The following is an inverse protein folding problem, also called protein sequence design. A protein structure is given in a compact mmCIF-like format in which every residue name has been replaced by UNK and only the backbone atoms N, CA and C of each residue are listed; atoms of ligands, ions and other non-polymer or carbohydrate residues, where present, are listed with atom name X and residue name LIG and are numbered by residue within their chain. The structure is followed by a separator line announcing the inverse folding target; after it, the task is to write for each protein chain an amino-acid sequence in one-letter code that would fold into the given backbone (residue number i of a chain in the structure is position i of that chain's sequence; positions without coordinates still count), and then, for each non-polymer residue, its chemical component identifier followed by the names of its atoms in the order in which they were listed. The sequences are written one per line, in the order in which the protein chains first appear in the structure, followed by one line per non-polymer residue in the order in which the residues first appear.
data_IF_778721501397
#
_entry.id   IF_778721501397
#
_cell.length_a   1.000
_cell.length_b   1.000
_cell.length_c   1.000
_cell.angle_alpha   90.00
_cell.angle_beta   90.00
_cell.angle_gamma   90.00
#
_symmetry.space_group_name_H-M   'P 1'
#
loop_
_entity.id
_entity.type
_entity.pdbx_description
1 polymer ?
#
# COMPACT_ATOMS: atom_id res chain seq x y z
N UNK A 1 -12.12 -27.03 4.54
CA UNK A 1 -12.31 -27.31 6.20
C UNK A 1 -10.41 -26.81 6.49
N UNK A 2 -9.53 -26.88 5.22
CA UNK A 2 -8.13 -26.66 5.87
C UNK A 2 -7.77 -25.29 5.59
N UNK A 3 -8.40 -24.82 4.85
CA UNK A 3 -8.41 -23.11 4.24
C UNK A 3 -8.56 -22.24 5.66
N UNK A 4 -9.02 -22.21 6.12
CA UNK A 4 -10.06 -21.56 7.16
C UNK A 4 -8.99 -21.52 7.99
N UNK A 5 -8.63 -21.83 8.61
CA UNK A 5 -6.75 -22.05 9.54
C UNK A 5 -6.27 -20.55 9.09
N UNK A 6 -6.33 -20.00 7.72
CA UNK A 6 -5.17 -19.14 7.30
C UNK A 6 -5.70 -17.64 6.74
N UNK A 7 -7.46 -17.59 6.97
CA UNK A 7 -7.97 -16.09 6.47
C UNK A 7 -8.91 -16.16 7.97
N UNK A 8 -8.59 -14.56 7.92
CA UNK A 8 -9.45 -13.72 9.21
C UNK A 8 -10.62 -13.82 9.37
N UNK A 9 -11.07 -14.11 7.30
CA UNK A 9 -13.07 -14.34 7.44
C UNK A 9 -12.80 -14.50 5.85
N UNK A 10 -13.74 -15.04 5.74
CA UNK A 10 -14.29 -15.30 4.10
C UNK A 10 -15.47 -14.59 3.58
N UNK A 11 -14.97 -13.76 2.50
CA UNK A 11 -15.63 -13.12 1.48
C UNK A 11 -16.78 -14.04 0.59
N UNK A 12 -17.87 -13.77 0.23
CA UNK A 12 -19.00 -14.46 -0.40
C UNK A 12 -19.95 -13.39 -1.28
N UNK A 13 -19.49 -12.94 -2.12
CA UNK A 13 -20.59 -12.21 -3.28
C UNK A 13 -21.71 -13.23 -4.16
N UNK A 14 -23.05 -12.72 -3.57
CA UNK A 14 -23.86 -13.36 -4.86
C UNK A 14 -24.73 -12.51 -5.10
N UNK A 15 -25.11 -12.87 -6.19
CA UNK A 15 -25.98 -11.56 -6.84
C UNK A 15 -25.72 -10.25 -6.31
N UNK A 16 -24.51 -9.58 -6.23
CA UNK A 16 -24.42 -8.50 -5.86
C UNK A 16 -24.56 -7.96 -4.43
N UNK A 17 -24.92 -9.25 -3.79
CA UNK A 17 -24.77 -8.61 -1.97
C UNK A 17 -23.71 -9.54 -1.51
N UNK A 18 -22.96 -8.85 -0.40
CA UNK A 18 -22.20 -9.17 0.28
C UNK A 18 -21.80 -10.34 1.38
N UNK A 19 -21.61 -11.29 1.69
CA UNK A 19 -21.77 -12.29 3.05
C UNK A 19 -20.33 -12.51 3.58
N UNK A 20 -20.32 -12.19 4.81
CA UNK A 20 -18.96 -12.34 5.46
C UNK A 20 -18.84 -13.14 6.82
N UNK A 21 -18.10 -13.92 6.91
CA UNK A 21 -18.19 -15.26 8.12
C UNK A 21 -16.78 -15.08 8.30
N UNK A 22 -16.86 -14.64 9.61
CA UNK A 22 -15.86 -14.04 10.11
C UNK A 22 -15.19 -15.25 11.39
N UNK A 23 -14.13 -15.80 11.21
CA UNK A 23 -13.00 -16.11 11.86
C UNK A 23 -12.12 -16.32 13.08
N UNK A 24 -11.25 -14.90 12.76
CA UNK A 24 -10.75 -14.25 14.19
C UNK A 24 -11.05 -12.84 14.20
N UNK A 25 -10.48 -12.04 15.20
CA UNK A 25 -10.19 -10.71 14.97
C UNK A 25 -9.03 -10.10 14.14
N UNK A 26 -8.80 -9.15 13.75
CA UNK A 26 -7.95 -8.44 12.88
C UNK A 26 -7.42 -7.26 13.96
N UNK A 27 -6.26 -6.77 13.45
CA UNK A 27 -5.49 -5.54 14.38
C UNK A 27 -6.76 -4.69 13.49
N UNK A 28 -6.80 -3.50 14.96
CA UNK A 28 -7.74 -2.50 14.39
C UNK A 28 -8.80 -2.45 13.45
N UNK A 29 -9.15 -1.87 13.11
CA UNK A 29 -10.00 -1.71 12.31
C UNK A 29 -10.79 -2.14 11.23
N UNK A 30 -9.28 -2.43 10.64
CA UNK A 30 -8.84 -3.53 8.93
C UNK A 30 -9.65 -4.26 8.69
N UNK A 31 -10.48 -5.31 9.40
CA UNK A 31 -11.52 -5.88 8.76
C UNK A 31 -12.62 -4.99 8.59
N UNK A 32 -13.39 -4.26 9.41
CA UNK A 32 -14.00 -3.08 9.06
C UNK A 32 -13.60 -2.54 7.46
N UNK A 33 -12.79 -1.83 7.04
CA UNK A 33 -12.36 -1.07 6.26
C UNK A 33 -12.05 -1.68 5.19
N UNK A 34 -11.72 -2.83 5.30
CA UNK A 34 -11.83 -3.81 3.95
C UNK A 34 -13.35 -4.18 3.38
N UNK A 35 -13.85 -4.33 4.26
CA UNK A 35 -15.34 -4.84 4.09
C UNK A 35 -15.65 -3.88 3.25
N UNK A 36 -15.92 -2.73 3.89
CA UNK A 36 -16.44 -1.02 3.61
C UNK A 36 -16.24 -1.24 2.14
N UNK A 37 -14.56 -1.52 1.62
CA UNK A 37 -13.87 -1.25 0.17
C UNK A 37 -15.04 -2.47 -0.64
N UNK A 38 -14.88 -3.49 -0.08
CA UNK A 38 -15.89 -4.36 -1.20
C UNK A 38 -17.30 -3.85 -1.19
N UNK A 39 -18.29 -3.45 -0.09
CA UNK A 39 -19.70 -2.55 -0.63
C UNK A 39 -19.43 -1.37 -1.41
N UNK A 40 -18.74 -0.51 -1.20
CA UNK A 40 -18.27 0.37 -2.05
C UNK A 40 -17.80 -0.26 -3.47
N UNK A 41 -17.41 -1.02 -3.64
CA UNK A 41 -16.69 -1.65 -5.01
C UNK A 41 -18.00 -2.21 -5.82
N UNK A 42 -19.05 -3.32 -4.54
CA UNK A 42 -20.52 -3.01 -5.30
C UNK A 42 -21.12 -1.96 -5.00
N UNK A 43 -21.40 -0.96 -4.54
CA UNK A 43 -21.81 0.16 -4.74
C UNK A 43 -21.58 0.85 -5.69
N UNK A 44 -20.32 0.46 -6.27
CA UNK A 44 -19.77 1.53 -7.38
C UNK A 44 -19.92 0.74 -8.90
N UNK A 45 -19.66 -0.82 -9.04
CA UNK A 45 -20.23 -1.63 -10.17
C UNK A 45 -21.33 -1.94 -10.09
N UNK A 46 -22.79 -1.77 -10.01
CA UNK A 46 -23.92 -2.90 -9.47
C UNK A 46 -23.94 -3.43 -10.73
N UNK A 47 -24.44 -4.69 -9.95
CA UNK A 47 -24.78 -5.77 -10.86
C UNK A 47 -23.56 -6.50 -12.15
N UNK A 48 -22.02 -5.62 -11.37
CA UNK A 48 -20.59 -6.44 -12.46
C UNK A 48 -19.69 -7.25 -12.07
N UNK A 49 -20.17 -7.19 -10.62
CA UNK A 49 -19.19 -8.22 -9.76
C UNK A 49 -19.82 -9.26 -9.90
N UNK A 50 -19.30 -10.52 -10.84
CA UNK A 50 -19.50 -11.90 -10.40
C UNK A 50 -19.98 -12.42 -8.96
N UNK A 51 -20.75 -13.55 -8.97
CA UNK A 51 -20.56 -14.58 -7.77
C UNK A 51 -19.16 -15.08 -7.56
N UNK A 52 -18.94 -14.83 -6.83
CA UNK A 52 -17.34 -15.15 -5.74
C UNK A 52 -17.23 -15.41 -4.34
N UNK A 53 -16.21 -16.25 -4.16
CA UNK A 53 -16.18 -16.79 -2.74
C UNK A 53 -14.37 -17.13 -2.83
N UNK A 54 -14.07 -16.13 -1.88
CA UNK A 54 -12.83 -15.69 -1.51
C UNK A 54 -12.37 -15.91 0.37
N UNK A 55 -11.23 -16.73 0.24
CA UNK A 55 -10.23 -16.55 1.65
C UNK A 55 -9.78 -15.11 2.24
N UNK A 56 -9.65 -14.13 2.99
CA UNK A 56 -8.63 -13.25 3.15
C UNK A 56 -8.36 -13.25 4.72
N UNK A 57 -7.09 -12.91 4.27
CA UNK A 57 -6.63 -12.54 5.85
C UNK A 57 -5.86 -11.04 6.32
N UNK A 58 -6.16 -10.54 7.10
CA UNK A 58 -5.97 -9.13 7.60
C UNK A 58 -4.39 -8.95 7.88
N UNK A 59 -3.87 -9.77 8.46
CA UNK A 59 -2.74 -9.53 9.61
C UNK A 59 -1.45 -9.34 8.14
N UNK A 60 0.04 -8.60 8.87
CA UNK A 60 0.54 -8.10 8.18
C UNK A 60 1.39 -9.37 7.24
N UNK A 61 2.44 -10.20 7.55
CA UNK A 61 2.82 -11.25 6.58
C UNK A 61 2.12 -12.05 5.67
N UNK A 62 2.60 -12.09 4.55
CA UNK A 62 2.24 -13.11 3.92
C UNK A 62 2.49 -14.60 4.15
N UNK A 63 1.59 -15.28 4.05
CA UNK A 63 1.61 -17.04 4.60
C UNK A 63 1.76 -17.91 3.94
N UNK A 64 1.49 -18.01 2.62
CA UNK A 64 1.43 -19.38 2.15
C UNK A 64 2.82 -19.68 1.18
N UNK A 65 3.48 -20.30 1.56
CA UNK A 65 4.88 -19.87 0.73
C UNK A 65 4.61 -20.92 -0.39
N UNK A 66 5.55 -20.63 -1.06
CA UNK A 66 5.68 -21.36 -2.61
C UNK A 66 6.99 -22.80 -2.22
N UNK A 67 6.43 -23.86 -1.96
CA UNK A 67 6.79 -25.17 -1.98
C UNK A 67 6.16 -25.77 -3.05
N UNK A 68 7.25 -27.07 -3.71
CA UNK A 68 6.58 -27.97 -4.42
C UNK A 68 6.01 -29.08 -3.89
N UNK A 69 5.88 -28.82 -2.43
CA UNK A 69 4.64 -29.85 -1.94
C UNK A 69 3.51 -29.18 -1.37
N UNK A 70 2.80 -28.11 -1.47
CA UNK A 70 2.03 -27.47 -0.87
C UNK A 70 0.93 -27.10 -2.23
N UNK A 71 -0.22 -27.94 -2.14
CA UNK A 71 -1.30 -27.07 -3.07
C UNK A 71 -1.54 -25.87 -2.64
N UNK A 72 -1.65 -24.99 -3.64
CA UNK A 72 -1.53 -23.40 -3.70
C UNK A 72 -2.77 -23.15 -3.15
N UNK A 73 -2.71 -22.46 -1.68
CA UNK A 73 -3.92 -22.04 -1.29
C UNK A 73 -4.23 -20.24 -1.99
N UNK A 74 -5.74 -20.15 -2.35
CA UNK A 74 -5.72 -18.78 -2.73
C UNK A 74 -6.25 -17.62 -1.67
N UNK A 75 -5.42 -17.06 -0.75
CA UNK A 75 -5.47 -16.08 0.50
C UNK A 75 -5.49 -15.19 0.11
N UNK A 76 -6.17 -14.22 0.11
CA UNK A 76 -6.14 -12.43 -0.25
C UNK A 76 -5.30 -12.01 0.81
N UNK A 77 -4.70 -11.23 1.03
CA UNK A 77 -3.89 -10.08 1.61
C UNK A 77 -3.35 -8.95 1.15
N UNK A 78 -2.81 -8.25 1.80
CA UNK A 78 -2.55 -6.69 1.23
C UNK A 78 -0.85 -6.92 0.98
N UNK A 79 -0.40 -7.94 1.08
CA UNK A 79 1.20 -8.24 0.45
C UNK A 79 1.78 -9.42 0.38
N UNK A 80 2.41 -9.73 -1.10
CA UNK A 80 2.74 -11.12 -0.86
C UNK A 80 4.42 -10.63 -1.22
N UNK A 81 5.42 -12.09 -1.49
CA UNK A 81 6.69 -11.82 -1.71
C UNK A 81 7.26 -12.72 -3.37
N UNK A 82 8.03 -12.90 -3.81
CA UNK A 82 8.15 -14.12 -4.66
C UNK A 82 8.07 -15.13 -4.67
N UNK A 83 8.04 -15.55 -3.26
CA UNK A 83 8.31 -16.62 -2.33
C UNK A 83 6.68 -17.08 -2.11
N UNK A 84 5.97 -16.16 -2.27
CA UNK A 84 4.32 -16.48 -1.43
C UNK A 84 3.27 -16.70 -2.39
N UNK A 85 2.32 -17.22 -2.50
CA UNK A 85 1.22 -17.32 -3.16
C UNK A 85 -0.05 -16.39 -2.73
N UNK A 86 0.20 -15.98 -1.89
CA UNK A 86 -0.51 -15.01 -1.28
C UNK A 86 -0.80 -13.77 -2.25
N UNK A 87 -2.59 -13.34 -2.57
CA UNK A 87 -2.94 -12.14 -3.79
C UNK A 87 -3.09 -10.84 -3.03
N UNK A 88 -2.40 -10.07 -3.29
CA UNK A 88 -2.37 -8.56 -2.82
C UNK A 88 -3.77 -7.87 -3.21
N UNK A 89 -4.48 -7.31 -1.98
CA UNK A 89 -5.50 -6.54 -2.08
C UNK A 89 -5.19 -5.05 -1.47
N UNK A 90 -5.84 -4.35 -2.38
CA UNK A 90 -5.71 -2.92 -1.67
C UNK A 90 -5.88 -2.71 -0.25
N UNK A 91 -5.12 -2.22 1.08
CA UNK A 91 -5.11 -2.13 2.06
C UNK A 91 -6.45 -1.49 2.64
N UNK A 92 -6.34 -1.23 3.88
CA UNK A 92 -7.81 -0.91 4.35
C UNK A 92 -7.64 0.69 4.49
N UNK A 93 -6.49 0.98 4.58
CA UNK A 93 -6.14 2.48 4.51
C UNK A 93 -6.28 3.24 3.15
N UNK A 94 -6.56 2.90 2.34
CA UNK A 94 -7.38 3.25 1.03
C UNK A 94 -9.01 4.20 1.78
N UNK A 95 -9.21 3.39 2.43
CA UNK A 95 -10.54 3.93 2.55
C UNK A 95 -10.71 4.88 4.23
N UNK A 96 -9.92 4.39 5.15
CA UNK A 96 -9.39 5.38 5.99
C UNK A 96 -8.58 4.61 6.84
N UNK A 97 -7.88 4.93 7.83
CA UNK A 97 -7.79 4.18 9.19
C UNK A 97 -7.45 5.24 10.73
N UNK A 98 -8.71 5.32 11.05
CA UNK A 98 -8.94 6.16 12.28
C UNK A 98 -8.36 6.05 13.75
N UNK A 99 -7.42 5.34 13.66
CA UNK A 99 -6.61 4.74 14.84
C UNK A 99 -5.65 5.99 14.61
N UNK A 100 -4.90 5.90 13.77
CA UNK A 100 -4.19 6.85 13.52
C UNK A 100 -4.42 8.42 12.36
N UNK A 101 -5.66 8.70 12.58
CA UNK A 101 -6.18 10.12 12.09
C UNK A 101 -5.68 10.29 10.45
N UNK A 102 -5.46 9.06 9.82
CA UNK A 102 -5.41 9.25 8.51
C UNK A 102 -6.55 8.73 7.48
N UNK A 103 -6.97 9.58 6.53
CA UNK A 103 -8.16 10.35 5.73
C UNK A 103 -7.82 9.23 4.86
N UNK A 104 -9.62 9.43 3.69
CA UNK A 104 -9.41 8.12 2.58
C UNK A 104 -8.59 8.57 2.18
N UNK A 105 -7.68 8.16 0.51
CA UNK A 105 -6.59 8.10 -0.21
C UNK A 105 -7.19 9.27 -1.08
N UNK A 106 -8.23 9.79 -1.13
CA UNK A 106 -8.28 11.11 -1.94
C UNK A 106 -7.86 12.23 -1.54
N UNK A 107 -8.38 12.25 -0.45
CA UNK A 107 -7.94 13.28 0.58
C UNK A 107 -6.75 13.52 0.97
N UNK A 108 -6.11 12.61 1.55
CA UNK A 108 -4.70 12.24 1.79
C UNK A 108 -4.15 12.77 0.60
N UNK A 109 -4.25 12.11 -0.23
CA UNK A 109 -3.31 12.56 -1.45
C UNK A 109 -2.88 14.20 -1.75
N UNK A 110 -4.31 14.60 -1.83
CA UNK A 110 -4.59 16.24 -2.22
C UNK A 110 -4.15 17.09 -1.23
N UNK A 111 -4.55 16.49 -0.09
CA UNK A 111 -3.99 17.00 1.00
C UNK A 111 -1.93 17.08 1.21
N UNK A 112 -1.49 16.15 0.98
CA UNK A 112 -0.20 15.72 0.28
C UNK A 112 0.58 16.76 -0.50
N UNK A 113 -0.17 16.61 -1.65
CA UNK A 113 0.19 17.20 -2.95
C UNK A 113 0.50 18.76 -2.64
N UNK A 114 -0.69 19.21 -2.06
CA UNK A 114 -0.77 20.98 -1.47
C UNK A 114 0.24 21.48 -0.51
N UNK A 115 0.64 20.17 0.38
CA UNK A 115 1.46 20.45 1.39
C UNK A 115 2.99 20.28 0.77
N UNK A 116 2.90 19.59 -0.16
CA UNK A 116 4.55 19.69 -1.11
C UNK A 116 5.04 20.70 -1.56
N UNK A 117 3.88 21.45 -2.37
CA UNK A 117 3.76 22.62 -3.30
C UNK A 117 3.87 23.85 -2.48
N UNK A 118 4.12 24.26 -1.10
CA UNK A 118 4.31 25.39 -0.63
C UNK A 118 5.81 25.70 -0.31
N UNK A 119 6.62 24.89 -0.71
CA UNK A 119 7.90 24.75 -1.21
C UNK A 119 8.96 24.52 -2.57
N UNK A 120 9.01 25.23 -3.49
CA UNK A 120 9.53 24.53 -4.40
C UNK A 120 10.59 23.34 -4.36
N UNK A 121 10.31 22.58 -5.13
CA UNK A 121 11.78 21.50 -4.82
C UNK A 121 13.08 21.87 -4.44
N UNK A 122 13.48 22.97 -5.58
CA UNK A 122 14.68 23.23 -4.85
C UNK A 122 14.83 24.30 -3.45
N UNK A 123 14.24 24.42 -3.21
CA UNK A 123 14.08 25.24 -1.72
C UNK A 123 14.44 24.15 -0.84
N UNK A 124 13.33 22.83 -0.88
CA UNK A 124 13.25 21.63 0.07
C UNK A 124 14.81 21.35 0.80
N UNK A 125 15.28 21.33 1.73
CA UNK A 125 16.18 20.67 2.71
C UNK A 125 17.24 19.56 1.68
N UNK A 126 18.37 19.57 1.92
CA UNK A 126 18.93 18.91 0.78
C UNK A 126 19.48 17.85 1.16
N UNK A 127 18.92 17.13 1.98
CA UNK A 127 19.05 16.02 3.10
C UNK A 127 17.62 15.02 3.00
N UNK A 128 18.09 13.54 3.07
CA UNK A 128 17.31 12.39 3.26
C UNK A 128 15.91 12.49 4.44
N UNK A 129 14.87 12.06 4.44
CA UNK A 129 14.40 12.51 5.63
C UNK A 129 13.21 11.17 5.99
N UNK A 130 13.59 10.45 7.02
CA UNK A 130 12.44 9.68 7.40
C UNK A 130 11.74 9.57 8.69
N UNK A 131 10.65 9.09 9.25
CA UNK A 131 9.93 9.31 10.06
C UNK A 131 9.17 8.24 10.48
N UNK A 132 9.00 7.21 11.41
CA UNK A 132 8.40 5.99 11.33
C UNK A 132 8.62 5.20 13.16
N UNK A 133 8.01 4.65 13.23
CA UNK A 133 8.15 3.69 14.53
C UNK A 133 9.63 2.60 14.12
N UNK A 134 10.52 2.55 14.60
CA UNK A 134 11.54 1.50 14.56
C UNK A 134 10.99 0.18 15.50
N UNK A 135 9.80 0.59 16.21
CA UNK A 135 9.61 -0.95 17.18
C UNK A 135 9.04 -1.55 17.26
N UNK A 136 8.89 -2.32 15.61
CA UNK A 136 7.87 -3.08 14.73
C UNK A 136 8.69 -4.13 14.44
N UNK A 137 9.60 -4.91 14.97
CA UNK A 137 11.15 -5.95 14.66
C UNK A 137 10.79 -5.88 13.13
N UNK A 138 11.32 -5.09 13.36
CA UNK A 138 12.25 -4.63 11.56
C UNK A 138 13.49 -4.23 11.64
N UNK A 139 14.81 -5.32 11.38
CA UNK A 139 16.20 -5.07 11.62
C UNK A 139 16.24 -3.89 10.16
N UNK A 140 15.64 -3.33 9.21
CA UNK A 140 15.63 -2.63 8.28
C UNK A 140 15.52 -0.88 8.98
N UNK A 141 14.56 -0.90 9.97
CA UNK A 141 14.24 0.41 11.05
C UNK A 141 15.32 0.19 11.72
N UNK A 142 15.60 -0.45 12.35
CA UNK A 142 16.85 -0.43 13.33
C UNK A 142 18.16 0.30 13.15
N UNK A 143 18.51 -0.58 12.20
CA UNK A 143 19.33 -0.36 11.18
C UNK A 143 19.71 1.27 10.71
N UNK A 144 18.66 1.62 10.08
CA UNK A 144 17.98 3.03 9.30
C UNK A 144 18.48 4.17 10.67
N UNK A 145 18.16 3.62 11.64
CA UNK A 145 18.47 4.97 13.01
C UNK A 145 20.27 5.05 13.33
N UNK A 146 20.93 4.18 12.71
CA UNK A 146 22.73 4.35 12.83
C UNK A 146 23.05 5.55 11.36
N UNK A 147 21.99 5.73 10.76
CA UNK A 147 22.23 6.94 9.62
C UNK A 147 21.43 8.61 9.71
N UNK A 148 21.28 8.87 11.51
CA UNK A 148 20.85 9.86 11.81
C UNK A 148 21.87 11.00 11.79
N UNK A 149 22.61 11.39 10.30
CA UNK A 149 23.52 12.15 10.54
C UNK A 149 23.52 13.15 9.23
N UNK A 150 23.00 14.55 9.37
CA UNK A 150 22.95 15.27 7.85
C UNK A 150 24.43 15.21 7.51
N UNK A 151 25.47 15.27 8.14
CA UNK A 151 27.01 15.51 7.38
C UNK A 151 27.01 14.71 6.54
N UNK A 152 27.53 13.39 7.82
CA UNK A 152 28.05 12.13 7.37
C UNK A 152 27.41 11.39 6.73
N UNK A 153 25.80 11.12 6.29
CA UNK A 153 24.97 10.46 5.48
C UNK A 153 24.18 11.62 4.89
N UNK A 154 23.73 12.23 4.90
CA UNK A 154 22.77 13.12 4.16
C UNK A 154 21.59 12.66 4.55
N UNK A 155 21.11 13.15 5.83
CA UNK A 155 20.04 12.17 6.06
C UNK A 155 19.52 12.27 8.22
N UNK A 156 18.39 12.54 7.82
CA UNK A 156 17.41 12.77 9.29
C UNK A 156 16.21 11.98 9.23
N UNK A 157 16.91 11.11 10.47
CA UNK A 157 16.01 10.22 10.82
C UNK A 157 15.17 10.48 12.23
N UNK A 158 13.53 10.77 12.29
CA UNK A 158 12.88 10.83 13.24
C UNK A 158 11.90 9.74 13.60
N UNK A 159 12.22 9.13 15.12
CA UNK A 159 11.44 8.19 15.70
C UNK A 159 10.29 8.67 16.23
N UNK A 160 9.18 7.72 15.37
CA UNK A 160 7.88 8.09 15.38
C UNK A 160 7.13 7.62 16.83
N UNK A 161 6.54 8.03 17.62
CA UNK A 161 6.47 7.53 18.80
C UNK A 161 4.31 7.82 18.55
N UNK A 162 3.75 6.85 18.76
CA UNK A 162 2.15 6.91 18.17
C UNK A 162 1.23 7.59 19.85
N UNK A 163 2.03 6.92 21.07
CA UNK A 163 1.39 7.49 22.00
C UNK A 163 1.39 8.96 22.03
N UNK A 164 3.05 9.54 21.79
CA UNK A 164 3.00 10.95 22.40
C UNK A 164 1.90 11.37 21.10
N UNK A 165 1.66 11.04 19.53
CA UNK A 165 0.72 11.50 19.19
C UNK A 165 -0.57 11.93 19.35
N UNK A 166 -0.83 10.40 19.94
CA UNK A 166 -2.63 10.42 20.52
C UNK A 166 -2.67 11.51 21.49
N UNK A 167 -1.51 11.89 22.40
CA UNK A 167 -1.51 12.49 23.30
C UNK A 167 -1.59 13.78 22.66
N UNK A 168 -0.97 14.54 21.59
CA UNK A 168 -0.96 15.88 21.32
C UNK A 168 -2.23 15.96 19.71
N UNK A 169 -2.87 15.04 19.67
CA UNK A 169 -4.04 15.02 18.93
C UNK A 169 -3.16 15.00 17.03
N UNK A 170 -2.44 14.11 17.05
CA UNK A 170 -1.58 13.93 15.78
C UNK A 170 -1.09 14.96 14.90
N UNK A 171 -0.76 16.31 15.65
CA UNK A 171 -0.36 17.32 14.87
C UNK A 171 1.35 17.47 14.37
N UNK A 172 2.02 16.41 15.00
CA UNK A 172 3.30 15.92 14.11
C UNK A 172 3.82 14.91 13.26
N UNK A 173 2.20 13.77 13.06
CA UNK A 173 2.13 13.01 11.77
C UNK A 173 1.61 13.15 10.96
N UNK A 174 0.90 14.72 10.94
CA UNK A 174 0.27 14.80 9.64
C UNK A 174 1.04 14.71 8.70
N UNK A 175 0.95 14.23 7.49
CA UNK A 175 1.46 13.67 6.17
C UNK A 175 1.68 15.17 5.21
N UNK A 176 0.76 16.22 5.28
CA UNK A 176 1.07 16.92 4.49
C UNK A 176 2.11 18.29 4.53
N UNK A 177 2.72 17.79 5.74
CA UNK A 177 3.79 18.71 6.60
C UNK A 177 5.26 17.97 6.41
N UNK A 178 5.29 16.65 5.86
CA UNK A 178 6.30 16.19 5.85
C UNK A 178 6.96 15.91 4.66
N UNK A 179 6.97 16.96 3.52
CA UNK A 179 7.15 17.05 2.30
C UNK A 179 8.46 17.83 1.80
N UNK A 180 9.22 18.39 3.29
CA UNK A 180 10.00 19.58 3.52
C UNK A 180 11.35 19.47 2.63
N UNK A 181 11.52 17.82 2.11
CA UNK A 181 13.06 17.64 2.38
C UNK A 181 12.63 17.07 0.75
N UNK A 182 14.21 17.07 -0.37
CA UNK A 182 14.13 17.22 -1.02
C UNK A 182 14.22 15.20 -1.18
N UNK A 183 14.23 14.27 -0.26
CA UNK A 183 14.42 13.39 -0.58
C UNK A 183 13.88 12.36 0.95
N UNK A 184 12.82 11.34 0.70
CA UNK A 184 11.73 10.68 1.53
C UNK A 184 12.41 9.00 1.30
N UNK A 185 12.70 8.77 2.81
CA UNK A 185 12.95 7.40 2.73
C UNK A 185 12.09 6.39 2.90
N UNK A 186 11.59 5.19 2.42
CA UNK A 186 10.67 4.25 2.60
C UNK A 186 11.44 2.96 3.24
N UNK A 187 11.38 2.38 4.50
CA UNK A 187 11.85 1.68 4.91
C UNK A 187 10.68 0.27 5.42
N UNK A 188 10.75 -1.06 4.88
CA UNK A 188 9.82 -2.11 5.84
C UNK A 188 9.35 -2.14 7.24
N UNK A 189 8.17 -2.66 7.86
CA UNK A 189 8.24 -2.52 8.80
C UNK A 189 8.16 -3.97 9.53
N UNK A 190 6.89 -4.26 10.35
CA UNK A 190 7.01 -5.76 10.56
C UNK A 190 6.72 -6.82 9.10
N UNK A 191 6.38 -6.08 8.47
CA UNK A 191 5.76 -6.38 6.61
C UNK A 191 6.00 -5.07 5.87
N UNK A 192 5.41 -5.15 4.82
CA UNK A 192 5.34 -3.86 3.69
C UNK A 192 4.60 -2.73 4.62
N UNK A 193 4.99 -1.34 4.13
CA UNK A 193 4.88 -0.48 5.55
C UNK A 193 3.67 0.59 4.53
N UNK A 194 2.19 0.43 4.94
CA UNK A 194 1.35 1.41 4.60
C UNK A 194 2.00 2.87 4.24
N UNK A 195 2.81 3.39 4.52
CA UNK A 195 3.37 4.55 4.58
C UNK A 195 4.33 5.12 3.13
N UNK A 196 4.29 3.50 2.56
CA UNK A 196 4.55 4.14 1.33
C UNK A 196 3.91 4.68 -0.16
N UNK A 197 2.97 4.81 -0.17
CA UNK A 197 2.31 5.31 -0.85
C UNK A 197 1.70 7.22 -0.33
N UNK A 198 1.84 7.13 0.69
CA UNK A 198 2.28 8.87 1.21
C UNK A 198 3.41 9.15 0.98
N UNK A 199 4.63 8.67 1.11
CA UNK A 199 5.80 8.99 1.07
C UNK A 199 6.00 9.43 -1.04
N UNK A 200 6.00 8.82 -1.50
CA UNK A 200 5.74 8.47 -3.08
C UNK A 200 4.79 9.75 -3.52
N UNK A 201 3.35 10.41 -2.56
CA UNK A 201 2.64 11.28 -2.94
C UNK A 201 3.54 12.67 -2.83
N UNK A 202 4.75 13.01 -1.48
CA UNK A 202 5.04 14.23 -1.40
C UNK A 202 5.67 14.55 -2.96
N UNK A 203 5.86 14.04 -3.91
CA UNK A 203 6.89 15.10 -4.84
C UNK A 203 8.30 15.16 -4.65
N UNK A 204 8.84 14.32 -3.57
CA UNK A 204 10.07 14.22 -3.14
C UNK A 204 10.57 13.16 -4.24
N UNK A 205 12.01 12.90 -3.97
CA UNK A 205 12.61 11.62 -4.48
C UNK A 205 12.60 10.61 -3.29
N UNK A 206 11.91 9.47 -3.72
CA UNK A 206 11.79 8.62 -2.85
C UNK A 206 12.90 7.67 -2.71
N UNK A 207 13.68 7.56 -2.22
CA UNK A 207 14.75 6.80 -1.16
C UNK A 207 13.95 5.15 -0.70
N UNK A 208 13.86 3.63 -1.64
CA UNK A 208 13.24 2.87 -1.25
C UNK A 208 14.38 1.95 -0.83
N UNK A 209 14.57 1.73 0.54
CA UNK A 209 15.20 0.39 0.60
C UNK A 209 14.80 -0.64 0.19
N UNK A 210 15.13 -1.93 -0.74
CA UNK A 210 14.72 -2.40 -1.41
C UNK A 210 14.21 -3.25 -0.67
N UNK A 211 12.83 -3.42 -1.25
CA UNK A 211 11.70 -3.95 -0.17
C UNK A 211 11.76 -5.62 -0.62
N UNK A 212 11.33 -6.27 0.94
CA UNK A 212 11.13 -7.89 0.77
C UNK A 212 9.62 -8.23 0.03
N UNK A 213 8.27 -7.39 0.33
CA UNK A 213 7.17 -7.38 0.73
C UNK A 213 6.82 -6.76 -0.95
N UNK A 214 5.87 -7.05 -1.62
CA UNK A 214 5.18 -6.63 -2.99
C UNK A 214 3.73 -5.71 -2.32
N UNK A 215 2.85 -5.00 -2.53
CA UNK A 215 1.88 -4.70 -2.49
C UNK A 215 1.19 -4.93 -4.03
N UNK A 216 -0.57 -4.43 -4.04
CA UNK A 216 -0.67 -4.74 -5.26
C UNK A 216 -0.56 -3.53 -6.39
N UNK A 217 0.36 -2.79 -5.47
CA UNK A 217 0.20 -1.43 -6.73
C UNK A 217 2.35 -0.94 -7.24
N UNK A 218 3.21 -1.88 -6.15
CA UNK A 218 4.65 -1.82 -5.94
C UNK A 218 5.43 -2.29 -7.01
N UNK A 219 5.00 -3.13 -7.94
CA UNK A 219 5.29 -3.63 -9.25
C UNK A 219 5.13 -2.60 -10.11
N UNK A 220 4.21 -1.82 -10.40
CA UNK A 220 4.37 -0.49 -11.09
C UNK A 220 5.50 0.15 -11.12
N UNK A 221 6.05 0.28 -10.05
CA UNK A 221 7.37 1.50 -9.65
C UNK A 221 8.77 0.57 -10.63
N UNK A 222 9.31 1.90 -11.15
CA UNK A 222 10.75 1.82 -11.60
C UNK A 222 11.78 2.35 -10.94
N UNK A 223 12.84 1.51 -11.04
CA UNK A 223 14.33 2.08 -10.21
C UNK A 223 14.63 3.41 -10.86
N UNK A 224 15.54 4.22 -10.51
CA UNK A 224 15.96 5.34 -11.63
C UNK A 224 14.43 6.27 -12.37
N UNK A 225 13.17 5.91 -12.32
CA UNK A 225 12.04 6.25 -12.84
C UNK A 225 11.20 7.14 -11.67
N UNK A 226 10.98 6.26 -11.08
CA UNK A 226 9.97 6.42 -9.42
C UNK A 226 10.57 6.32 -8.03
N UNK A 227 11.84 6.34 -8.27
CA UNK A 227 12.57 6.25 -6.87
C UNK A 227 14.29 5.82 -7.42
N UNK A 228 14.72 6.01 -6.10
CA UNK A 228 16.47 5.71 -6.11
C UNK A 228 16.13 4.49 -5.10
N UNK A 229 17.17 3.13 -5.38
CA UNK A 229 16.99 2.16 -4.83
C UNK A 229 17.83 2.07 -3.24
N UNK A 230 17.86 1.91 -2.26
CA UNK A 230 18.66 1.84 -1.17
C UNK A 230 19.08 0.42 -0.61
N UNK A 231 20.63 0.10 -1.09
CA UNK A 231 21.04 -1.41 -0.54
C UNK A 231 20.65 -1.30 1.03
N UNK A 232 20.07 -2.62 1.16
CA UNK A 232 19.63 -3.07 2.35
C UNK A 232 20.87 -3.66 3.38
N UNK A 233 21.90 -3.96 2.22
CA UNK A 233 23.71 -4.43 3.30
C UNK A 233 23.92 -2.92 3.69
N UNK A 234 24.26 -1.60 2.97
CA UNK A 234 24.93 -0.78 3.50
C UNK A 234 24.26 0.16 3.07
N UNK A 235 22.75 0.43 4.26
CA UNK A 235 22.00 1.59 3.80
C UNK A 235 22.53 3.03 4.50
N UNK A 236 23.02 3.26 5.52
CA UNK A 236 23.84 4.65 5.05
C UNK A 236 24.50 5.06 3.99
N UNK A 237 25.26 4.26 3.89
CA UNK A 237 26.08 4.69 2.82
C UNK A 237 25.50 4.99 1.39
N UNK A 238 24.59 3.75 1.10
CA UNK A 238 23.57 3.79 -0.04
C UNK A 238 22.66 5.19 0.10
N UNK A 239 21.81 5.51 1.39
CA UNK A 239 21.51 7.05 1.32
C UNK A 239 22.11 8.18 0.69
N UNK A 240 23.85 8.36 1.21
CA UNK A 240 24.28 9.22 1.12
C UNK A 240 24.81 9.26 -0.23
N UNK A 241 25.13 8.47 -1.13
CA UNK A 241 25.68 8.29 -2.62
C UNK A 241 24.45 9.01 -3.19
N UNK A 242 22.83 8.51 -3.13
CA UNK A 242 22.15 8.75 -3.48
C UNK A 242 21.63 10.48 -3.52
N UNK A 243 22.27 11.02 -1.80
CA UNK A 243 21.49 12.24 -1.81
C UNK A 243 22.26 13.32 -2.49
N UNK A 244 23.91 12.58 -2.25
CA UNK A 244 24.81 13.49 -3.23
C UNK A 244 24.74 13.79 -4.60
N UNK A 245 24.37 12.24 -5.14
CA UNK A 245 24.19 12.65 -6.83
C UNK A 245 22.28 13.25 -6.91
N UNK A 246 21.53 13.07 -6.59
CA UNK A 246 20.31 14.01 -6.49
C UNK A 246 20.67 15.48 -6.43
N UNK A 247 21.92 15.40 -5.49
CA UNK A 247 21.79 17.29 -5.06
C UNK A 247 23.18 17.61 -6.02
N UNK A 248 23.81 17.07 -7.05
CA UNK A 248 24.51 17.14 -8.06
C UNK A 248 23.60 17.06 -9.15
N UNK A 249 22.58 16.27 -9.44
CA UNK A 249 21.58 16.45 -10.32
C UNK A 249 20.27 16.98 -10.20
N UNK A 250 19.98 18.15 -10.06
CA UNK A 250 18.79 18.87 -9.41
C UNK A 250 17.62 18.43 -10.83
N UNK A 251 17.89 18.69 -11.35
CA UNK A 251 16.61 18.54 -12.03
C UNK A 251 16.37 17.36 -12.50
N UNK A 252 17.57 16.26 -12.46
CA UNK A 252 17.09 15.15 -12.79
C UNK A 252 16.06 14.37 -11.90
N UNK A 253 16.44 14.96 -10.41
CA UNK A 253 15.98 14.42 -9.29
C UNK A 253 14.93 14.64 -8.94
N UNK A 254 14.60 16.06 -9.06
CA UNK A 254 13.33 16.72 -9.29
C UNK A 254 12.09 15.66 -10.26
N UNK A 255 12.74 15.21 -11.40
CA UNK A 255 12.00 14.39 -12.72
C UNK A 255 11.96 13.20 -12.03
N UNK A 256 12.41 13.00 -11.26
CA UNK A 256 11.57 11.47 -10.58
C UNK A 256 10.79 11.77 -9.45
N UNK A 257 10.98 12.57 -8.75
CA UNK A 257 10.16 12.98 -7.53
C UNK A 257 8.34 13.51 -7.95
N UNK A 258 8.54 13.92 -9.55
CA UNK A 258 7.24 14.42 -10.27
C UNK A 258 6.52 13.33 -11.06
N UNK A 259 7.71 12.46 -11.33
CA UNK A 259 7.06 11.02 -12.24
C UNK A 259 6.35 10.17 -10.98
N UNK A 260 6.74 9.93 -9.95
CA UNK A 260 6.38 9.46 -9.14
C UNK A 260 4.83 9.96 -8.37
N UNK A 261 5.03 10.96 -8.47
CA UNK A 261 3.99 11.89 -7.88
C UNK A 261 2.72 11.68 -8.67
N UNK A 262 3.08 11.98 -10.16
CA UNK A 262 2.56 12.00 -11.19
C UNK A 262 1.41 10.44 -11.55
N UNK A 263 1.96 8.89 -10.90
CA UNK A 263 2.10 8.02 -11.42
C UNK A 263 0.53 7.77 -9.82
N UNK A 264 1.01 8.48 -8.54
CA UNK A 264 0.46 8.44 -7.59
C UNK A 264 -0.93 8.70 -7.84
N UNK A 265 -0.85 10.13 -8.37
CA UNK A 265 -2.19 10.71 -9.00
C UNK A 265 -3.34 10.14 -10.10
N UNK A 266 -2.48 9.17 -10.93
CA UNK A 266 -2.86 8.41 -11.44
C UNK A 266 -3.71 7.34 -10.98
N UNK A 267 -3.09 6.78 -9.66
CA UNK A 267 -3.69 5.68 -8.86
C UNK A 267 -4.46 6.06 -7.82
N UNK A 268 -5.66 7.13 -8.15
CA UNK A 268 -6.57 7.20 -7.68
C UNK A 268 -8.18 6.24 -7.54
N UNK A 269 -8.71 6.68 -6.31
CA UNK A 269 -9.69 5.74 -6.05
C UNK A 269 -10.67 4.89 -7.12
N UNK A 270 -10.45 5.40 -8.06
CA UNK A 270 -10.94 4.68 -9.91
C UNK A 270 -10.52 3.93 -9.67
N UNK A 271 -8.73 3.78 -10.03
CA UNK A 271 -8.19 2.59 -10.42
C UNK A 271 -7.81 2.21 -9.40
N UNK A 272 -8.23 2.08 -7.93
CA UNK A 272 -8.64 1.58 -6.70
C UNK A 272 -9.59 0.23 -7.24
N UNK A 273 -10.25 0.66 -7.62
CA UNK A 273 -11.50 -0.17 -7.82
C UNK A 273 -11.60 -0.82 -8.82
N UNK A 274 -11.15 -0.30 -10.01
CA UNK A 274 -10.95 -1.28 -11.42
C UNK A 274 -9.56 -2.24 -11.04
N UNK A 275 -8.90 -2.05 -10.35
CA UNK A 275 -7.81 -3.27 -9.84
C UNK A 275 -8.77 -4.17 -9.17
N UNK A 276 -9.71 -3.85 -7.82
CA UNK A 276 -10.06 -5.07 -7.02
C UNK A 276 -11.55 -5.40 -8.17
N UNK A 277 -11.82 -5.14 -8.96
CA UNK A 277 -12.93 -5.28 -10.22
C UNK A 277 -12.41 -6.80 -10.78
N UNK A 278 -11.39 -6.46 -11.46
CA UNK A 278 -10.39 -7.04 -12.19
C UNK A 278 -10.20 -8.31 -11.66
N UNK A 279 -9.33 -7.92 -10.36
CA UNK A 279 -8.76 -9.30 -9.63
C UNK A 279 -9.57 -9.95 -9.19
N UNK A 280 -11.23 -9.56 -8.99
CA UNK A 280 -11.93 -10.45 -7.91
C UNK A 280 -12.86 -11.15 -9.34
N UNK A 281 -12.92 -10.32 -10.82
CA UNK A 281 -13.27 -10.87 -11.92
C UNK A 281 -12.62 -12.19 -12.59
N UNK A 282 -10.89 -11.86 -12.80
CA UNK A 282 -10.18 -13.25 -13.28
C UNK A 282 -10.43 -14.36 -12.08
N UNK A 283 -10.24 -13.62 -10.81
CA UNK A 283 -10.19 -15.09 -9.86
C UNK A 283 -11.42 -15.96 -10.01
N UNK A 284 -12.60 -15.31 -10.07
CA UNK A 284 -14.10 -16.03 -10.25
C UNK A 284 -13.82 -16.90 -11.21
N UNK A 285 -13.40 -16.60 -12.66
CA UNK A 285 -12.94 -17.58 -13.53
C UNK A 285 -12.59 -19.10 -12.88
N UNK A 286 -11.59 -18.68 -12.00
CA UNK A 286 -10.92 -19.89 -11.57
C UNK A 286 -11.72 -21.17 -10.35
N UNK A 287 -12.73 -20.38 -10.36
CA UNK A 287 -13.34 -21.22 -9.27
C UNK A 287 -13.99 -22.47 -10.25
N UNK A 288 -14.13 -23.68 -9.55
CA UNK A 288 -14.70 -24.93 -10.69
C UNK A 288 -15.65 -25.25 -9.37
N UNK A 289 -16.48 -24.08 -8.66
CA UNK A 289 -17.53 -24.54 -8.18
C UNK A 289 -18.21 -23.31 -8.10
N UNK A 290 -19.37 -23.35 -7.89
CA UNK A 290 -20.81 -21.88 -7.77
C UNK A 290 -20.63 -22.00 -6.70
N UNK A 291 -20.48 -20.63 -6.20
CA UNK A 291 -20.66 -20.06 -4.58
C UNK A 291 -21.61 -20.21 -4.38
N UNK A 292 -22.10 -20.36 -2.98
CA UNK A 292 -22.31 -20.53 -1.71
C UNK A 292 -22.79 -19.89 -0.33
N UNK A 293 -23.49 -19.42 -0.29
CA UNK A 293 -23.56 -18.23 0.97
C UNK A 293 -23.16 -19.52 2.38
N UNK A 294 -22.22 -19.06 3.29
CA UNK A 294 -22.51 -19.70 4.11
C UNK A 294 -23.59 -20.12 5.31
N UNK A 295 -24.13 -20.52 6.42
CA UNK A 295 -24.59 -20.46 6.82
C UNK A 295 -24.72 -19.67 8.27
N UNK A 296 -23.04 -19.50 8.66
CA UNK A 296 -22.61 -18.90 9.40
C UNK A 296 -22.20 -17.22 8.91
N UNK A 297 -22.45 -17.18 7.83
CA UNK A 297 -22.18 -15.57 7.28
C UNK A 297 -22.99 -14.56 7.43
N UNK A 298 -22.93 -13.59 7.74
CA UNK A 298 -23.90 -12.35 7.81
C UNK A 298 -23.45 -11.76 6.47
N UNK A 299 -24.86 -11.14 6.00
CA UNK A 299 -25.16 -10.43 4.90
C UNK A 299 -24.45 -8.85 5.50
N UNK A 300 -23.36 -8.58 5.07
CA UNK A 300 -23.02 -7.17 5.19
C UNK A 300 -23.57 -6.32 4.51
N UNK A 301 -23.98 -4.79 4.84
CA UNK A 301 -24.31 -3.75 4.14
C UNK A 301 -23.24 -2.50 5.03
N UNK A 302 -24.26 -1.09 4.15
CA UNK A 302 -23.71 -0.17 4.97
C UNK A 302 -23.95 0.33 6.20
N UNK A 303 -25.62 -0.23 6.71
CA UNK A 303 -25.96 -0.01 7.56
C UNK A 303 -25.30 -1.50 8.68
N UNK A 304 -25.39 -2.09 8.72
CA UNK A 304 -24.22 -2.97 9.53
C UNK A 304 -23.04 -2.79 9.91
N UNK A 305 -22.48 -2.22 9.06
CA UNK A 305 -20.74 -1.55 9.44
C UNK A 305 -21.10 -0.66 10.10
N UNK A 306 -22.41 0.80 10.17
CA UNK A 306 -22.45 1.82 10.90
C UNK A 306 -22.60 1.31 12.31
N UNK A 307 -23.76 -0.07 12.50
CA UNK A 307 -23.96 -0.34 13.41
C UNK A 307 -23.00 -0.79 14.45
N UNK A 308 -21.60 -1.28 14.03
CA UNK A 308 -20.55 -1.78 14.52
C UNK A 308 -19.38 -0.54 14.81
N UNK A 309 -19.55 0.57 14.05
CA UNK A 309 -18.44 1.38 14.15
C UNK A 309 -18.85 2.32 15.28
N UNK A 310 -17.46 2.92 15.69
CA UNK A 310 -17.84 3.71 16.76
C UNK A 310 -17.94 5.16 15.36
N UNK A 311 -18.04 6.36 16.82
CA UNK A 311 -18.36 7.71 16.16
C UNK A 311 -17.38 7.81 15.39
N UNK A 312 -16.31 7.68 15.37
CA UNK A 312 -14.85 8.67 14.67
C UNK A 312 -14.65 7.65 13.06
N UNK A 313 -14.99 5.90 13.47
CA UNK A 313 -15.29 5.07 12.49
C UNK A 313 -16.20 5.25 11.39
N UNK A 314 -17.09 5.73 11.85
CA UNK A 314 -18.61 6.02 10.76
C UNK A 314 -18.21 7.36 10.27
N UNK A 315 -17.81 8.63 10.64
CA UNK A 315 -17.39 9.47 10.20
C UNK A 315 -16.18 8.98 9.06
N UNK A 316 -15.68 8.40 9.17
CA UNK A 316 -14.27 7.89 7.59
C UNK A 316 -14.97 7.26 7.04
N UNK A 317 -15.72 6.22 7.10
CA UNK A 317 -16.37 5.63 6.00
C UNK A 317 -17.40 6.16 5.26
N UNK A 318 -17.89 7.17 5.95
CA UNK A 318 -18.73 7.95 5.54
C UNK A 318 -17.74 9.24 4.11
N UNK A 319 -16.59 9.32 4.81
CA UNK A 319 -15.64 10.05 3.87
C UNK A 319 -15.32 9.51 2.97
N UNK A 320 -15.26 8.08 2.64
CA UNK A 320 -14.97 7.03 1.85
C UNK A 320 -15.82 6.61 0.95
N UNK A 321 -17.26 6.83 0.73
CA UNK A 321 -18.70 6.67 0.82
C UNK A 321 -18.33 7.01 -1.30
N UNK A 322 -18.87 5.84 -1.87
CA UNK A 322 -18.66 6.01 -3.49
C UNK A 322 -20.34 6.09 -3.75
N UNK A 323 -20.42 6.46 -5.29
CA UNK A 323 -21.50 6.52 -5.97
C UNK A 323 -21.13 5.70 -7.39
N UNK A 324 -22.28 4.77 -7.77
CA UNK A 324 -22.06 4.16 -8.90
C UNK A 324 -21.46 5.10 -10.49
N UNK A 325 -20.84 4.49 -10.36
CA UNK A 325 -19.81 5.16 -11.84
C UNK A 325 -20.65 5.29 -12.75
N UNK A 326 -20.84 6.29 -13.59
CA UNK A 326 -20.90 6.33 -15.10
C UNK A 326 -20.30 5.51 -15.76
N UNK A 327 -19.29 5.58 -15.78
CA UNK A 327 -18.25 4.73 -16.89
C UNK A 327 -18.15 3.28 -16.14
N UNK A 328 -17.89 2.21 -17.36
CA UNK A 328 -17.83 0.92 -17.30
C UNK A 328 -16.52 0.79 -16.33
N UNK A 329 -16.46 -0.38 -15.52
CA UNK A 329 -14.63 -0.53 -15.16
C UNK A 329 -14.14 -0.37 -16.29
N UNK A 330 -12.55 -0.24 -16.28
CA UNK A 330 -11.79 -0.11 -16.93
C UNK A 330 -11.20 -1.51 -17.74
N UNK A 331 -10.68 -1.40 -18.93
CA UNK A 331 -10.55 -2.49 -20.01
C UNK A 331 -9.19 -3.15 -19.54
N UNK A 332 -8.76 -4.07 -19.46
CA UNK A 332 -7.26 -4.67 -19.00
C UNK A 332 -6.84 -4.76 -20.70
N UNK A 333 -5.43 -4.28 -20.60
CA UNK A 333 -5.13 -4.69 -22.43
C UNK A 333 -4.48 -6.24 -22.38
N UNK A 334 -5.14 -6.95 -23.23
CA UNK A 334 -4.81 -8.01 -23.56
C UNK A 334 -3.05 -8.82 -23.76
N UNK A 335 -2.52 -7.79 -23.79
CA UNK A 335 -1.28 -8.32 -23.55
C UNK A 335 -0.60 -7.99 -21.89
N UNK A 336 -1.14 -7.35 -21.02
CA UNK A 336 -0.79 -7.36 -19.90
C UNK A 336 -0.50 -8.21 -19.30
N UNK A 337 -1.33 -9.64 -19.21
CA UNK A 337 -0.54 -10.90 -18.59
C UNK A 337 0.28 -11.75 -18.87
N UNK A 338 1.21 -11.72 -20.41
CA UNK A 338 1.92 -12.97 -20.18
C UNK A 338 3.50 -12.28 -21.06
N UNK A 339 3.77 -11.23 -21.01
CA UNK A 339 5.27 -10.98 -21.55
C UNK A 339 6.05 -9.66 -20.85
N UNK A 340 5.00 -8.99 -20.01
CA UNK A 340 5.07 -7.61 -19.04
C UNK A 340 6.48 -8.07 -17.98
N UNK A 341 5.62 -9.24 -17.13
CA UNK A 341 6.40 -9.74 -15.94
C UNK A 341 7.45 -10.29 -16.00
N UNK A 342 8.00 -10.58 -16.37
CA UNK A 342 9.21 -11.75 -16.07
C UNK A 342 10.50 -10.56 -17.10
N UNK A 343 10.83 -10.55 -18.15
CA UNK A 343 11.29 -9.14 -18.73
C UNK A 343 11.42 -7.76 -17.50
N UNK A 344 10.48 -6.82 -17.19
CA UNK A 344 10.31 -5.88 -16.29
C UNK A 344 10.95 -6.44 -15.12
N UNK A 345 10.37 -7.52 -14.47
CA UNK A 345 11.34 -7.84 -13.16
C UNK A 345 12.61 -8.12 -13.51
N UNK A 346 13.26 -8.98 -14.46
CA UNK A 346 14.61 -8.92 -14.50
C UNK A 346 15.18 -7.47 -14.94
N UNK A 347 14.74 -6.73 -15.51
CA UNK A 347 15.50 -5.41 -15.65
C UNK A 347 15.31 -4.75 -14.61
N UNK A 348 14.36 -4.14 -13.46
CA UNK A 348 14.42 -4.05 -12.52
C UNK A 348 15.41 -5.04 -11.31
N UNK A 349 15.71 -5.89 -11.60
CA UNK A 349 16.88 -6.59 -10.64
C UNK A 349 18.40 -6.30 -11.16
N UNK A 350 18.08 -6.14 -12.93
CA UNK A 350 19.65 -5.82 -13.36
C UNK A 350 19.81 -4.10 -12.82
N UNK A 351 19.15 -3.51 -12.90
CA UNK A 351 19.49 -1.64 -12.38
C UNK A 351 19.33 -1.55 -11.02
N UNK A 352 19.10 -2.59 -10.10
CA UNK A 352 18.95 -2.64 -8.49
C UNK A 352 20.49 -3.30 -8.50
N UNK A 353 20.74 -4.53 -9.15
CA UNK A 353 21.81 -4.87 -8.37
C UNK A 353 23.07 -4.36 -9.35
N UNK A 354 23.14 -3.42 -10.46
CA UNK A 354 24.24 -2.54 -11.31
C UNK A 354 24.29 -1.55 -10.39
N UNK A 355 23.03 -1.06 -9.82
CA UNK A 355 23.47 0.61 -8.75
C UNK A 355 23.93 0.59 -7.93
N UNK A 356 23.60 -0.92 -7.33
CA UNK A 356 24.29 -1.30 -6.20
C UNK A 356 25.82 -0.94 -6.28
N UNK A 357 26.18 -1.40 -7.30
CA UNK A 357 27.78 -1.58 -7.70
C UNK A 357 28.48 -0.21 -8.14
N UNK A 358 27.73 0.74 -8.89
CA UNK A 358 27.61 1.87 -9.00
C UNK A 358 28.09 2.90 -7.92
N UNK A 359 27.16 2.60 -6.73
CA UNK A 359 27.21 3.55 -5.73
C UNK A 359 27.33 2.96 -4.02
#
# INVERSE_FOLDING_TARGET
MEVKKFASFRVVIINGKLYVDYYYDCVQSRAMFTIWGFLQLLKRFPGRIPDVDMMFDCMDKPLIERNSSNTPLPIFRYCTTPNHYDIPFPDWSFWGWPEINIGPWEEEFQSIKEGSQKQSWKNKYPYAYWRGNPDVVSPIREALLQCNDTEQWGAEIMRQNWTREVMDGFKQSKLSNQCNHRYKIYAEGYAWSVSLKYILACGCVPLIINPKYDDFFSRGLFPKRNYLPISPENICPSIKTAVEWGNENPIKAEEIGKSVQDFMERLNIDRIYDYMYHLIVEYAKLLDFKPVRPSTSHEECVDSLYCFADQKQTVFLARSATMPSEAPPCMLPQQANRQIDKMMIAQKANIINSTQLLM
#
